data_IF_952654333499
#
_entry.id   IF_952654333499
#
_cell.length_a   1.000
_cell.length_b   1.000
_cell.length_c   1.000
_cell.angle_alpha   90.00
_cell.angle_beta   90.00
_cell.angle_gamma   90.00
#
_symmetry.space_group_name_H-M   'P 1'
#
loop_
_entity.id
_entity.type
_entity.pdbx_description
1 polymer ?
#
# COMPACT_ATOMS: atom_id res chain seq x y z
N UNK A 1 -3.88 12.61 16.38
CA UNK A 1 -4.57 11.87 16.01
C UNK A 1 -6.08 12.36 14.94
N UNK A 2 -5.63 11.94 13.24
CA UNK A 2 -6.43 12.25 12.68
C UNK A 2 -7.90 12.29 12.88
N UNK A 3 -9.30 12.61 12.84
CA UNK A 3 -10.87 12.11 12.94
C UNK A 3 -10.81 11.36 11.84
N UNK A 4 -11.68 9.90 12.80
CA UNK A 4 -11.86 8.90 11.78
C UNK A 4 -12.49 9.25 10.58
N UNK A 5 -13.41 10.61 10.53
CA UNK A 5 -13.99 10.46 8.96
C UNK A 5 -13.09 11.46 8.02
N UNK A 6 -12.04 12.11 8.37
CA UNK A 6 -11.03 11.97 7.69
C UNK A 6 -10.20 10.88 6.95
N UNK A 7 -10.05 10.07 7.73
CA UNK A 7 -9.40 8.46 7.02
C UNK A 7 -10.12 7.78 6.45
N UNK A 8 -11.57 7.75 6.72
CA UNK A 8 -12.42 6.99 5.99
C UNK A 8 -12.35 7.68 4.33
N UNK A 9 -12.64 9.29 4.42
CA UNK A 9 -12.96 9.72 3.38
C UNK A 9 -11.51 9.66 2.55
N UNK A 10 -10.52 9.53 2.65
CA UNK A 10 -9.11 9.16 2.33
C UNK A 10 -9.26 8.24 1.85
N UNK A 11 -9.79 6.66 2.69
CA UNK A 11 -8.93 5.93 2.40
C UNK A 11 -10.60 5.46 1.27
N UNK A 12 -11.81 5.33 1.13
CA UNK A 12 -12.79 5.44 0.68
C UNK A 12 -12.41 5.87 -1.07
N UNK A 13 -11.91 7.15 -0.96
CA UNK A 13 -11.04 7.54 -2.13
C UNK A 13 -10.23 7.13 -2.79
N UNK A 14 -8.87 6.67 -2.22
CA UNK A 14 -7.93 5.80 -2.73
C UNK A 14 -8.41 4.57 -3.64
N UNK A 15 -9.48 4.25 -3.49
CA UNK A 15 -9.60 2.76 -3.62
C UNK A 15 -9.56 3.16 -5.21
N UNK A 16 -11.13 3.35 -5.91
CA UNK A 16 -11.23 3.86 -7.37
C UNK A 16 -10.15 4.48 -7.95
N UNK A 17 -9.01 4.89 -6.88
CA UNK A 17 -7.88 6.10 -8.14
C UNK A 17 -6.82 4.53 -8.23
N UNK A 18 -6.78 3.18 -7.43
CA UNK A 18 -5.62 2.01 -7.63
C UNK A 18 -5.97 1.99 -9.17
N UNK A 19 -7.20 2.37 -10.06
CA UNK A 19 -6.67 1.47 -11.46
C UNK A 19 -6.29 3.12 -12.30
N UNK A 20 -5.59 3.97 -11.85
CA UNK A 20 -5.95 5.21 -12.55
C UNK A 20 -4.64 5.60 -11.62
N UNK A 21 -3.87 5.31 -12.54
CA UNK A 21 -1.99 6.13 -12.59
C UNK A 21 -2.16 7.11 -12.42
N UNK A 22 -2.48 8.03 -13.82
CA UNK A 22 -2.83 9.23 -14.01
C UNK A 22 -2.84 9.98 -13.30
N UNK A 23 -4.22 9.84 -12.30
CA UNK A 23 -5.16 10.24 -10.94
C UNK A 23 -3.73 10.53 -9.81
N UNK A 24 -3.30 9.46 -9.76
CA UNK A 24 -2.56 9.29 -8.44
C UNK A 24 -1.36 10.41 -8.72
N UNK A 25 -0.96 10.03 -9.89
CA UNK A 25 0.37 11.39 -10.30
C UNK A 25 0.16 12.71 -10.48
N UNK A 26 -0.82 12.70 -10.90
CA UNK A 26 -1.60 14.28 -11.13
C UNK A 26 -1.38 14.91 -9.44
N UNK A 27 -2.55 14.12 -8.77
CA UNK A 27 -2.40 14.04 -7.09
C UNK A 27 -1.27 14.39 -6.56
N UNK A 28 -0.22 13.65 -6.89
CA UNK A 28 1.36 13.69 -6.19
C UNK A 28 1.67 15.10 -6.66
N UNK A 29 1.22 15.70 -7.80
CA UNK A 29 2.30 17.20 -8.41
C UNK A 29 1.27 17.76 -7.74
N UNK A 30 0.25 18.14 -7.31
CA UNK A 30 -0.31 19.14 -6.62
C UNK A 30 -0.81 18.83 -5.47
N UNK A 31 0.18 18.05 -4.44
CA UNK A 31 0.82 18.12 -3.28
C UNK A 31 1.73 18.31 -3.08
N UNK A 32 2.65 18.20 -3.86
CA UNK A 32 4.41 18.44 -4.12
C UNK A 32 4.36 20.10 -4.60
N UNK A 33 3.28 20.78 -5.15
CA UNK A 33 3.20 21.79 -5.49
C UNK A 33 2.49 22.95 -4.65
N UNK A 34 2.25 22.52 -3.66
CA UNK A 34 1.39 23.25 -2.95
C UNK A 34 0.08 23.64 -3.85
N UNK A 35 -0.16 23.39 -4.63
CA UNK A 35 -1.37 23.60 -5.45
C UNK A 35 -2.28 23.10 -5.08
N UNK A 36 -3.60 23.74 -4.21
CA UNK A 36 -4.73 22.87 -3.90
C UNK A 36 -5.87 23.46 -4.58
N UNK A 37 -5.30 23.68 -5.84
CA UNK A 37 -6.00 23.79 -7.53
C UNK A 37 -7.36 22.72 -7.16
N UNK A 38 -8.12 22.71 -8.05
CA UNK A 38 -9.67 22.16 -8.31
C UNK A 38 -9.26 20.63 -9.07
N UNK A 39 -9.53 19.66 -8.53
CA UNK A 39 -9.73 18.01 -9.34
C UNK A 39 -10.71 17.81 -8.88
N UNK A 40 -11.84 17.15 -10.31
CA UNK A 40 -12.77 16.55 -10.49
C UNK A 40 -12.46 15.18 -9.67
N UNK A 41 -13.61 14.39 -8.86
CA UNK A 41 -13.37 12.89 -8.58
C UNK A 41 -12.75 12.34 -7.41
N UNK A 42 -12.36 11.76 -6.64
CA UNK A 42 -11.90 10.96 -6.10
C UNK A 42 -11.05 12.04 -5.25
N UNK A 43 -9.99 12.26 -6.57
CA UNK A 43 -8.65 13.19 -5.49
C UNK A 43 -9.51 15.04 -5.53
N UNK A 44 -10.20 14.93 -5.62
CA UNK A 44 -10.81 16.11 -5.49
C UNK A 44 -11.57 16.45 -3.90
N UNK A 45 -12.04 15.31 -3.57
CA UNK A 45 -12.21 14.82 -2.48
C UNK A 45 -11.37 14.94 -1.47
N UNK A 46 -10.09 14.15 -1.18
CA UNK A 46 -9.27 13.97 -1.02
C UNK A 46 -8.61 15.72 -0.60
N UNK A 47 -8.25 16.50 -2.06
CA UNK A 47 -8.39 17.34 -1.90
C UNK A 47 -8.63 18.17 -0.61
N UNK A 48 -10.10 18.56 -1.04
CA UNK A 48 -10.82 19.01 -0.02
C UNK A 48 -11.10 18.68 1.13
N UNK A 49 -10.84 17.29 1.72
CA UNK A 49 -10.56 17.33 2.79
C UNK A 49 -9.45 17.92 3.59
N UNK A 50 -8.42 17.89 2.74
CA UNK A 50 -7.09 18.07 3.16
C UNK A 50 -7.09 20.03 3.56
N UNK A 51 -7.64 20.97 2.76
CA UNK A 51 -8.31 22.17 2.76
C UNK A 51 -8.83 22.23 4.03
N UNK A 52 -10.00 21.36 4.39
CA UNK A 52 -10.48 21.77 5.73
C UNK A 52 -9.89 21.63 6.94
N UNK A 53 -8.92 20.69 7.06
CA UNK A 53 -7.97 20.10 7.89
C UNK A 53 -6.64 21.59 8.33
N UNK A 54 -6.60 22.44 7.53
CA UNK A 54 -5.99 23.59 7.62
C UNK A 54 -5.37 24.03 8.78
N UNK A 55 -6.07 23.80 10.00
CA UNK A 55 -5.71 24.41 11.23
C UNK A 55 -5.15 23.88 12.20
N UNK A 56 -4.70 21.95 11.79
CA UNK A 56 -4.14 21.47 12.95
C UNK A 56 -2.89 20.39 11.59
N UNK A 57 -1.62 20.21 12.36
CA UNK A 57 -0.52 20.03 11.38
C UNK A 57 -0.98 19.46 10.44
N UNK A 58 -1.44 20.58 9.59
CA UNK A 58 -1.30 20.24 8.07
C UNK A 58 -0.26 18.74 6.83
N UNK A 59 1.17 19.35 7.87
CA UNK A 59 2.17 18.99 7.72
C UNK A 59 2.00 17.80 7.75
N UNK A 60 1.54 17.21 8.79
CA UNK A 60 1.67 15.45 8.80
C UNK A 60 0.14 14.27 8.21
N UNK A 61 -0.86 15.06 8.05
CA UNK A 61 -2.04 14.42 6.99
C UNK A 61 -1.37 14.57 5.33
N UNK A 62 -0.71 15.40 5.18
CA UNK A 62 -0.12 16.23 3.47
C UNK A 62 0.73 14.71 3.37
N UNK A 63 1.80 14.91 4.53
CA UNK A 63 2.99 14.18 4.54
C UNK A 63 2.70 12.68 4.19
N UNK A 64 1.50 12.54 5.03
CA UNK A 64 0.82 10.87 4.77
C UNK A 64 0.98 10.67 3.48
N UNK A 65 -0.14 11.57 3.12
CA UNK A 65 -0.98 10.87 1.79
C UNK A 65 0.22 11.01 0.58
N UNK A 66 0.97 12.06 0.76
CA UNK A 66 2.01 12.12 -0.33
C UNK A 66 2.71 11.08 -0.31
N UNK A 67 3.42 10.68 1.05
CA UNK A 67 4.24 9.46 1.07
C UNK A 67 3.51 8.12 0.74
N UNK A 68 2.26 7.91 0.96
CA UNK A 68 1.52 6.59 0.69
C UNK A 68 1.40 7.31 -1.36
N UNK A 69 1.07 8.05 -1.81
CA UNK A 69 1.01 8.17 -3.30
C UNK A 69 2.43 8.29 -4.11
N UNK A 70 3.23 8.44 -3.17
CA UNK A 70 4.94 7.94 -3.83
C UNK A 70 4.90 6.48 -3.98
N UNK A 71 4.76 6.13 -2.47
CA UNK A 71 4.87 4.37 -2.71
C UNK A 71 3.70 3.74 -3.45
N UNK A 72 3.00 4.43 -3.58
CA UNK A 72 2.33 3.76 -4.83
C UNK A 72 2.65 3.44 -6.18
N UNK A 73 3.25 4.68 -6.56
CA UNK A 73 4.25 4.80 -8.08
C UNK A 73 5.14 3.64 -7.84
N UNK A 74 5.77 3.10 -7.11
CA UNK A 74 6.68 1.87 -7.11
C UNK A 74 5.90 0.52 -7.86
N UNK A 75 4.81 0.48 -7.29
CA UNK A 75 3.71 -0.75 -7.92
C UNK A 75 3.40 -0.31 -9.05
N UNK A 76 3.37 -1.86 -9.61
CA UNK A 76 2.68 -1.70 -11.41
C UNK A 76 1.58 -1.38 -11.26
N UNK A 77 0.41 -1.38 -12.31
CA UNK A 77 -0.77 -1.37 -12.26
C UNK A 77 -1.32 -2.56 -12.30
N UNK A 78 -1.06 -3.48 -12.55
CA UNK A 78 -1.57 -4.93 -12.08
C UNK A 78 -1.46 -5.16 -10.45
N UNK A 79 0.04 -4.19 -9.96
CA UNK A 79 -0.49 -4.72 -8.37
C UNK A 79 -1.12 -3.61 -7.71
N UNK A 80 -1.24 -2.50 -8.55
CA UNK A 80 -2.59 -1.56 -7.76
C UNK A 80 -3.91 -2.00 -7.94
N UNK A 81 -4.15 -2.82 -8.76
CA UNK A 81 -5.32 -3.68 -8.94
C UNK A 81 -5.75 -4.47 -8.08
N UNK A 82 -4.64 -5.44 -7.81
CA UNK A 82 -4.55 -6.46 -6.74
C UNK A 82 -4.64 -5.61 -5.29
N UNK A 83 -4.25 -4.44 -5.00
CA UNK A 83 -4.44 -3.62 -4.13
C UNK A 83 -5.36 -3.24 -4.04
N UNK A 84 -5.91 -2.88 -4.89
CA UNK A 84 -7.66 -2.27 -4.55
C UNK A 84 -8.25 -3.48 -4.33
N UNK A 85 -8.31 -4.97 -4.98
CA UNK A 85 -9.01 -6.06 -4.55
C UNK A 85 -8.58 -6.40 -3.35
N UNK A 86 -7.32 -6.29 -2.60
CA UNK A 86 -6.88 -6.46 -1.65
C UNK A 86 -7.67 -5.76 0.02
N UNK A 87 -7.99 -4.41 -0.23
CA UNK A 87 -8.71 -3.22 -0.26
C UNK A 87 -10.37 -3.78 0.22
N UNK A 88 -10.88 -4.33 -0.60
CA UNK A 88 -12.18 -4.62 -0.70
C UNK A 88 -12.21 -6.15 0.25
N UNK A 89 -11.59 -6.40 -0.34
CA UNK A 89 -11.51 -8.54 0.48
C UNK A 89 -10.72 -8.02 2.19
N UNK A 90 -10.69 -6.57 2.50
CA UNK A 90 -10.24 -6.72 3.78
C UNK A 90 -8.74 -6.86 4.36
N UNK A 91 -8.52 -7.42 3.63
CA UNK A 91 -6.92 -8.34 3.99
C UNK A 91 -6.12 -7.61 4.07
N UNK A 92 -5.71 -6.31 4.06
CA UNK A 92 -4.82 -5.34 4.50
C UNK A 92 -3.53 -5.88 5.34
N UNK A 93 -4.09 -6.04 6.72
CA UNK A 93 -3.46 -6.24 7.93
C UNK A 93 -2.62 -7.09 7.96
N UNK A 94 -3.53 -8.69 7.83
CA UNK A 94 -2.55 -9.93 7.04
C UNK A 94 -1.49 -9.88 6.16
N UNK A 95 -1.87 -8.96 5.21
CA UNK A 95 -0.63 -9.03 4.40
C UNK A 95 0.39 -7.84 4.74
N UNK A 96 0.04 -7.15 5.71
CA UNK A 96 1.01 -6.53 5.94
C UNK A 96 1.82 -6.83 6.97
N UNK A 97 1.34 -8.29 7.96
CA UNK A 97 1.92 -8.76 8.66
C UNK A 97 2.63 -9.79 8.23
N UNK A 98 2.45 -10.36 6.68
CA UNK A 98 3.40 -11.38 6.64
C UNK A 98 4.46 -10.82 5.31
N UNK A 99 4.32 -9.51 4.43
CA UNK A 99 5.64 -9.04 4.56
C UNK A 99 6.07 -8.77 5.36
N UNK A 100 5.86 -7.72 6.62
CA UNK A 100 6.52 -7.51 7.85
C UNK A 100 7.78 -9.16 8.38
N UNK A 101 7.05 -10.20 8.08
CA UNK A 101 7.62 -11.59 8.51
C UNK A 101 8.69 -12.03 7.76
N UNK A 102 8.88 -11.29 6.21
CA UNK A 102 9.66 -11.25 5.17
C UNK A 102 10.69 -10.07 5.17
N UNK A 103 10.81 -9.39 5.44
CA UNK A 103 11.69 -8.03 5.47
C UNK A 103 12.33 -8.02 6.58
N UNK A 104 11.81 -8.19 8.16
CA UNK A 104 12.81 -8.02 9.26
C UNK A 104 13.60 -9.45 9.36
N UNK A 105 13.23 -10.57 9.01
CA UNK A 105 14.89 -11.14 9.02
C UNK A 105 15.58 -11.11 7.71
N UNK A 106 15.18 -10.99 6.56
CA UNK A 106 16.00 -10.86 5.02
C UNK A 106 16.35 -9.37 5.08
N UNK A 107 15.91 -8.42 5.65
CA UNK A 107 16.37 -7.13 4.90
C UNK A 107 17.86 -6.54 4.88
N UNK A 108 18.87 -7.12 5.95
CA UNK A 108 19.93 -7.01 6.15
C UNK A 108 20.98 -7.96 5.00
N UNK A 109 20.42 -8.27 4.51
CA UNK A 109 21.30 -9.60 3.74
C UNK A 109 21.38 -8.54 2.46
N UNK A 110 22.29 -8.62 1.49
CA UNK A 110 22.75 -8.21 -0.18
C UNK A 110 22.94 -9.48 -0.75
N UNK A 111 22.50 -10.47 0.01
CA UNK A 111 22.13 -11.98 -1.43
C UNK A 111 21.40 -12.57 -1.41
N UNK A 112 20.95 -13.72 -1.94
CA UNK A 112 19.61 -14.16 -1.80
C UNK A 112 19.70 -15.69 -1.05
N UNK A 113 19.13 -15.41 0.00
CA UNK A 113 18.99 -16.30 0.32
C UNK A 113 16.92 -17.45 0.91
N UNK A 114 16.66 -18.29 1.30
CA UNK A 114 16.25 -19.38 1.08
C UNK A 114 15.36 -18.38 2.71
N UNK A 115 13.84 -18.68 2.09
CA UNK A 115 13.24 -18.22 3.67
C UNK A 115 11.69 -19.20 3.20
N UNK A 116 11.05 -19.39 4.17
CA UNK A 116 9.73 -20.20 4.32
C UNK A 116 8.52 -18.94 5.29
N UNK A 117 7.52 -18.83 4.49
CA UNK A 117 6.04 -18.18 4.94
C UNK A 117 5.60 -19.14 6.11
N UNK A 118 5.52 -18.09 7.04
CA UNK A 118 4.90 -19.02 8.20
C UNK A 118 3.71 -19.29 8.18
N UNK A 119 2.80 -20.24 8.48
CA UNK A 119 1.45 -21.48 7.74
C UNK A 119 0.62 -20.23 9.12
N UNK A 120 0.95 -19.99 9.96
CA UNK A 120 -0.42 -18.74 10.81
C UNK A 120 -0.33 -17.83 9.90
N UNK A 121 0.61 -17.04 9.30
CA UNK A 121 0.33 -15.53 8.51
C UNK A 121 -0.84 -16.21 7.20
N UNK A 122 -0.19 -17.32 6.65
CA UNK A 122 -0.97 -17.63 5.63
C UNK A 122 -2.14 -18.08 5.83
N UNK A 123 -2.46 -18.97 7.00
CA UNK A 123 -3.88 -19.09 7.45
C UNK A 123 -4.83 -18.66 7.27
N UNK A 124 -4.83 -17.14 7.37
CA UNK A 124 -6.23 -16.16 7.28
C UNK A 124 -6.78 -15.64 6.13
N UNK A 125 -5.26 -16.18 5.04
CA UNK A 125 -5.45 -15.66 3.37
C UNK A 125 -6.15 -16.34 2.16
N UNK A 126 -6.79 -17.60 2.80
CA UNK A 126 -7.21 -18.60 2.27
C UNK A 126 -7.93 -18.23 0.88
N UNK A 127 -7.72 -19.12 -0.18
CA UNK A 127 -8.53 -19.13 -1.77
C UNK A 127 -7.89 -17.85 -2.58
N UNK A 128 -8.78 -17.16 -2.78
CA UNK A 128 -8.57 -15.86 -3.79
C UNK A 128 -6.89 -15.36 -3.02
N UNK A 129 -7.96 -14.55 -1.80
CA UNK A 129 -7.08 -13.90 -1.16
C UNK A 129 -5.84 -14.01 -0.82
N UNK A 130 -5.28 -15.19 -0.66
CA UNK A 130 -3.25 -15.57 -1.06
C UNK A 130 -3.16 -15.76 -2.44
N UNK A 131 -4.06 -16.05 -3.27
CA UNK A 131 -3.54 -15.46 -4.94
C UNK A 131 -3.24 -14.28 -4.97
N UNK A 132 -4.03 -13.30 -4.26
CA UNK A 132 -3.62 -12.16 -4.51
C UNK A 132 -2.65 -11.58 -3.85
N UNK A 133 -2.48 -12.02 -2.60
CA UNK A 133 -1.02 -11.54 -2.08
C UNK A 133 0.17 -12.47 -2.50
N UNK A 134 -0.09 -13.36 -3.10
CA UNK A 134 1.26 -14.13 -3.89
C UNK A 134 1.54 -13.34 -5.07
N UNK A 135 0.36 -13.20 -5.75
CA UNK A 135 0.62 -12.15 -6.99
C UNK A 135 1.48 -10.91 -6.80
N UNK A 136 1.01 -10.02 -5.44
CA UNK A 136 1.31 -8.69 -4.61
C UNK A 136 3.21 -9.15 -5.05
N UNK A 137 3.16 -10.26 -3.64
CA UNK A 137 4.26 -10.56 -4.16
C UNK A 137 5.52 -10.62 -4.96
N UNK A 138 4.82 -11.74 -6.11
CA UNK A 138 5.73 -11.89 -7.61
C UNK A 138 6.02 -10.24 -8.19
N UNK A 139 4.99 -9.38 -7.63
CA UNK A 139 5.47 -8.18 -9.01
C UNK A 139 6.85 -7.13 -8.07
N UNK A 140 6.57 -7.42 -6.60
CA UNK A 140 7.49 -7.34 -5.58
C UNK A 140 9.41 -7.83 -6.32
N UNK A 141 9.29 -8.71 -7.24
CA UNK A 141 10.00 -9.51 -7.38
C UNK A 141 10.53 -11.49 -6.60
N UNK A 142 9.59 -11.39 -6.05
CA UNK A 142 9.62 -12.74 -4.91
C UNK A 142 9.37 -13.79 -6.04
N UNK A 143 9.91 -14.86 -5.36
CA UNK A 143 9.48 -16.07 -6.45
C UNK A 143 8.75 -17.24 -5.49
N UNK A 144 7.22 -16.94 -5.87
CA UNK A 144 6.32 -17.55 -5.11
C UNK A 144 5.56 -18.85 -5.95
N UNK A 145 5.31 -20.02 -5.38
CA UNK A 145 4.43 -20.71 -5.88
C UNK A 145 3.70 -21.27 -4.83
N UNK A 146 2.45 -21.17 -5.72
CA UNK A 146 0.45 -21.68 -5.10
C UNK A 146 0.78 -22.80 -3.79
N UNK A 147 1.95 -23.64 -4.41
CA UNK A 147 1.76 -24.84 -3.33
C UNK A 147 3.05 -24.82 -2.43
N UNK A 148 3.41 -23.79 -2.46
CA UNK A 148 4.77 -24.26 -1.36
C UNK A 148 4.84 -22.41 -0.55
N UNK A 149 4.99 -22.90 0.74
CA UNK A 149 5.64 -21.49 1.96
C UNK A 149 7.19 -21.27 1.07
N UNK A 150 7.64 -22.02 0.42
CA UNK A 150 9.11 -21.65 0.18
C UNK A 150 9.37 -20.43 -0.74
N UNK A 151 10.13 -19.46 -0.54
CA UNK A 151 10.79 -18.45 -1.36
C UNK A 151 12.02 -18.23 -1.16
N UNK A 152 12.59 -17.21 -2.05
CA UNK A 152 14.13 -16.88 -2.05
C UNK A 152 13.99 -15.78 -2.01
N UNK A 153 14.41 -14.75 -1.08
CA UNK A 153 14.43 -13.45 -0.74
C UNK A 153 15.82 -12.95 -1.98
N UNK A 154 15.31 -12.01 -2.78
CA UNK A 154 16.34 -11.50 -3.65
C UNK A 154 16.46 -9.79 -3.25
N UNK A 155 17.38 -9.76 -3.59
CA UNK A 155 17.77 -8.01 -3.08
C UNK A 155 17.45 -6.99 -4.16
N UNK A 156 16.70 -7.11 -5.31
CA UNK A 156 15.94 -6.49 -6.33
C UNK A 156 14.45 -6.44 -5.68
N UNK A 157 14.14 -7.31 -4.35
CA UNK A 157 12.88 -7.31 -3.95
C UNK A 157 12.79 -6.53 -3.11
N UNK A 158 14.17 -5.99 -2.57
CA UNK A 158 14.35 -5.25 -1.50
C UNK A 158 13.46 -4.10 -1.16
N UNK A 159 13.47 -3.28 -2.38
CA UNK A 159 13.05 -1.94 -2.71
C UNK A 159 10.82 -2.13 -2.79
N UNK A 160 10.98 -2.91 -3.70
CA UNK A 160 9.28 -3.04 -3.89
C UNK A 160 8.74 -3.44 -2.84
N UNK A 161 9.29 -4.61 -2.35
CA UNK A 161 8.87 -4.91 -0.95
C UNK A 161 8.60 -4.02 0.04
N UNK A 162 9.62 -3.46 0.32
CA UNK A 162 9.56 -2.07 1.24
C UNK A 162 8.83 -1.23 1.05
N UNK A 163 8.18 -0.38 0.15
CA UNK A 163 7.24 -0.42 -0.63
C UNK A 163 6.06 -0.59 -0.26
N UNK A 164 6.03 -2.02 -0.86
CA UNK A 164 4.58 -2.30 -0.49
C UNK A 164 3.97 -2.35 1.05
N UNK A 165 5.25 -2.81 2.06
CA UNK A 165 4.91 -3.10 3.30
C UNK A 165 4.61 -1.53 3.84
N UNK A 166 4.68 -0.33 3.56
CA UNK A 166 4.85 1.21 3.55
C UNK A 166 2.99 1.33 3.10
N UNK A 167 3.18 0.91 2.07
CA UNK A 167 1.96 1.32 1.39
C UNK A 167 0.58 0.65 2.48
N UNK A 168 0.64 -0.84 2.79
CA UNK A 168 -0.10 -2.02 3.79
C UNK A 168 -0.56 -0.88 5.02
N UNK A 169 0.91 -0.60 5.07
CA UNK A 169 0.82 0.03 6.94
C UNK A 169 0.19 1.76 7.23
N UNK A 170 0.18 2.26 5.53
CA UNK A 170 -0.41 3.71 5.77
C UNK A 170 -1.87 3.41 5.39
N UNK A 171 -2.43 2.19 4.57
CA UNK A 171 -3.77 2.19 4.47
C UNK A 171 -4.24 1.36 5.59
N UNK A 172 -3.55 0.61 6.57
CA UNK A 172 -4.22 -0.01 7.67
C UNK A 172 -4.40 1.12 9.13
N UNK A 173 -3.87 1.93 9.14
CA UNK A 173 -3.49 3.36 9.66
C UNK A 173 -5.08 3.92 9.47
N UNK A 174 -5.54 4.07 7.97
CA UNK A 174 -6.60 5.03 7.63
C UNK A 174 -8.11 3.96 8.03
N UNK A 175 -7.59 2.70 8.40
CA UNK A 175 -8.72 1.66 8.39
C UNK A 175 -8.74 1.71 9.94
N UNK A 176 -7.67 1.77 11.23
CA UNK A 176 -8.10 1.71 12.25
C UNK A 176 -8.20 2.19 13.40
N UNK A 177 -8.45 3.68 12.73
CA UNK A 177 -8.94 4.67 13.74
C UNK A 177 -10.66 4.76 14.28
#
# INVERSE_FOLDING_TARGET
MLSKDVQDVVFSNLLPMLSDSDVLFDLINMLELDQLGHMDGPAGLILDELRKNSSTPWIDLKGLILYLLQALMVLSDTQLDLLAQSMEMRILLQQRELVRSILEPNFKYPWNIPFTLQPQLLAPLQGEGLAITYELLKGCGLKMEPNSPRSTWDLEAKMPLSALYGILSCLQQLVEA
#
